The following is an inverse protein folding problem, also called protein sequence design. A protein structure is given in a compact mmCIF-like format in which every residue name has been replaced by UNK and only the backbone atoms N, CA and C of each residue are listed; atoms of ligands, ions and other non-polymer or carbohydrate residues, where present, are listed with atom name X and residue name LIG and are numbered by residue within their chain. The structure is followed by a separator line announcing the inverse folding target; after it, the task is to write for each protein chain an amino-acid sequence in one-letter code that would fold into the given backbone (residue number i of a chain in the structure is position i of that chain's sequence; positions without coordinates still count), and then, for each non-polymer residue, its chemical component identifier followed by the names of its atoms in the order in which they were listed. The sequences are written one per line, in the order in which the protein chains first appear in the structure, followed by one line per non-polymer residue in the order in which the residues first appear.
data_IF_027631486422
#
_entry.id   IF_027631486422
#
_cell.length_a   1.000
_cell.length_b   1.000
_cell.length_c   1.000
_cell.angle_alpha   90.00
_cell.angle_beta   90.00
_cell.angle_gamma   90.00
#
_symmetry.space_group_name_H-M   'P 1'
#
loop_
_entity.id
_entity.type
_entity.pdbx_description
1 polymer ?
#
# COMPACT_ATOMS: atom_id res chain seq x y z
N UNK A 1 -16.58 9.09 0.64
CA UNK A 1 -16.80 10.18 1.74
C UNK A 1 -17.53 9.13 3.07
N UNK A 2 -17.85 7.89 2.57
CA UNK A 2 -18.61 7.50 3.64
C UNK A 2 -18.00 6.47 5.07
N UNK A 3 -16.69 5.66 4.59
CA UNK A 3 -16.07 4.97 5.29
C UNK A 3 -15.71 5.68 5.92
N UNK A 4 -15.17 6.76 6.26
CA UNK A 4 -14.32 7.61 7.39
C UNK A 4 -14.91 7.27 8.66
N UNK A 5 -15.77 7.64 9.08
CA UNK A 5 -16.43 7.50 10.34
C UNK A 5 -16.32 5.70 10.94
N UNK A 6 -16.62 4.93 10.04
CA UNK A 6 -16.87 3.84 10.45
C UNK A 6 -15.00 3.44 10.45
N UNK A 7 -14.09 3.56 9.84
CA UNK A 7 -12.81 3.37 10.10
C UNK A 7 -12.40 3.81 11.70
N UNK A 8 -12.65 5.02 11.39
CA UNK A 8 -12.69 5.43 12.94
C UNK A 8 -12.84 4.68 14.26
N UNK A 9 -14.32 4.44 14.03
CA UNK A 9 -15.19 3.37 15.11
C UNK A 9 -14.41 2.16 15.25
N UNK A 10 -14.33 1.53 14.34
CA UNK A 10 -13.53 0.18 14.47
C UNK A 10 -12.24 0.71 15.07
N UNK A 11 -11.33 1.48 14.69
CA UNK A 11 -10.10 1.35 15.19
C UNK A 11 -10.32 1.25 16.58
N UNK A 12 -11.39 2.06 17.08
CA UNK A 12 -11.33 2.75 18.70
C UNK A 12 -11.76 1.23 19.42
N UNK A 13 -12.87 0.27 18.35
CA UNK A 13 -12.93 -1.07 18.98
C UNK A 13 -11.86 -1.70 19.24
N UNK A 14 -10.51 -1.81 18.38
CA UNK A 14 -9.73 -2.51 17.70
C UNK A 14 -8.74 -2.14 19.44
N UNK A 15 -8.89 -0.75 20.00
CA UNK A 15 -8.31 -0.64 21.10
C UNK A 15 -8.54 -1.28 21.95
N UNK A 16 -10.05 -0.79 22.19
CA UNK A 16 -11.08 -1.29 23.48
C UNK A 16 -10.45 -2.87 23.33
N UNK A 17 -10.52 -3.72 22.40
CA UNK A 17 -10.31 -5.21 22.79
C UNK A 17 -9.04 -5.81 23.26
N UNK A 18 -7.72 -4.55 22.54
CA UNK A 18 -6.54 -5.04 22.87
C UNK A 18 -6.06 -4.67 24.54
N UNK A 19 -6.77 -3.55 25.11
CA UNK A 19 -7.03 -3.56 26.62
C UNK A 19 -7.26 -4.10 26.97
N UNK A 20 -8.78 -4.65 26.91
CA UNK A 20 -9.59 -5.97 27.62
C UNK A 20 -8.45 -7.35 27.44
N UNK A 21 -7.84 -7.30 26.36
CA UNK A 21 -7.36 -8.68 26.45
C UNK A 21 -6.05 -8.56 27.15
N UNK A 22 -5.33 -7.24 27.18
CA UNK A 22 -4.11 -7.35 28.12
C UNK A 22 -4.56 -7.35 29.63
N UNK A 23 -5.52 -6.30 30.05
CA UNK A 23 -6.08 -6.55 31.27
C UNK A 23 -6.53 -7.82 31.61
N UNK A 24 -6.63 -9.06 31.02
CA UNK A 24 -7.16 -9.89 31.77
C UNK A 24 -6.25 -10.78 31.33
N UNK A 25 -4.82 -10.67 30.55
CA UNK A 25 -3.56 -11.80 30.88
C UNK A 25 -2.78 -11.28 32.31
N UNK A 26 -2.84 -9.83 32.07
CA UNK A 26 -1.64 -9.32 33.26
C UNK A 26 -2.25 -8.84 34.49
N UNK A 27 -3.60 -9.29 34.84
CA UNK A 27 -4.55 -8.50 35.57
C UNK A 27 -3.72 -7.33 36.57
N UNK A 28 -3.74 -6.07 35.27
CA UNK A 28 -3.12 -5.28 35.62
C UNK A 28 -3.72 -4.24 34.42
N UNK A 29 -4.21 -3.12 35.09
CA UNK A 29 -4.89 -2.35 33.89
C UNK A 29 -3.50 -1.53 33.52
N UNK A 30 -3.78 -1.68 32.07
CA UNK A 30 -3.24 -1.61 30.69
C UNK A 30 -3.82 -0.68 29.97
N UNK A 31 -3.74 0.53 29.58
CA UNK A 31 -4.33 1.61 29.00
C UNK A 31 -3.45 2.32 27.63
N UNK A 32 -3.93 1.58 26.47
CA UNK A 32 -3.42 1.51 25.11
C UNK A 32 -4.45 3.23 24.38
N UNK A 33 -3.17 3.87 24.39
CA UNK A 33 -3.35 5.58 23.99
C UNK A 33 -3.40 5.56 22.41
N UNK A 34 -3.77 6.22 21.71
CA UNK A 34 -3.88 6.21 20.04
C UNK A 34 -2.52 7.71 19.86
N UNK A 35 -2.03 7.21 19.30
CA UNK A 35 -0.66 8.18 19.60
C UNK A 35 -0.97 9.46 18.30
N UNK A 36 -0.62 10.50 18.75
CA UNK A 36 -0.79 11.91 18.04
C UNK A 36 -1.06 12.09 16.46
N UNK A 37 0.00 11.17 16.04
CA UNK A 37 0.14 11.07 14.51
C UNK A 37 -0.35 9.75 14.40
N UNK A 38 -1.28 8.95 14.99
CA UNK A 38 -2.12 8.13 14.65
C UNK A 38 -3.63 8.73 14.14
N UNK A 39 -3.96 9.44 15.84
CA UNK A 39 -5.32 10.32 15.24
C UNK A 39 -4.88 11.17 14.23
N UNK A 40 -3.97 11.66 14.08
CA UNK A 40 -3.76 12.76 12.68
C UNK A 40 -4.46 11.94 11.51
N UNK A 41 -4.18 10.79 11.12
CA UNK A 41 -4.29 9.83 9.81
C UNK A 41 -5.36 9.24 9.57
N UNK A 42 -6.00 9.09 10.92
CA UNK A 42 -7.45 8.61 11.05
C UNK A 42 -8.73 9.88 10.48
N UNK A 43 -8.51 10.59 11.91
CA UNK A 43 -9.22 12.17 11.75
C UNK A 43 -8.88 12.47 10.18
N UNK A 44 -7.72 13.08 9.36
CA UNK A 44 -7.45 13.65 8.63
C UNK A 44 -7.06 12.88 6.71
N UNK A 45 -7.23 11.53 7.31
CA UNK A 45 -6.90 11.41 5.23
C UNK A 45 -7.29 12.53 4.45
N UNK A 46 -6.76 13.17 3.88
CA UNK A 46 -7.50 14.09 3.32
C UNK A 46 -7.40 13.50 1.54
N UNK A 47 -7.98 14.13 0.46
CA UNK A 47 -7.83 13.59 -0.85
C UNK A 47 -6.61 13.82 -1.16
N UNK A 48 -5.36 15.09 -0.35
CA UNK A 48 -3.98 15.46 -0.54
C UNK A 48 -3.37 14.21 -0.22
N UNK A 49 -3.57 13.97 0.71
CA UNK A 49 -2.88 12.09 1.34
C UNK A 49 -3.18 11.00 0.55
N UNK A 50 -4.21 10.97 0.41
CA UNK A 50 -4.70 9.61 -0.90
C UNK A 50 -4.02 9.83 -2.24
N UNK A 51 -3.89 11.11 -2.43
CA UNK A 51 -2.91 11.14 -4.01
C UNK A 51 -1.40 11.02 -3.19
N UNK A 52 -0.73 11.37 -2.33
CA UNK A 52 0.39 11.20 -2.05
C UNK A 52 0.80 9.62 -1.86
N UNK A 53 -0.29 9.08 -1.54
CA UNK A 53 0.28 7.54 -1.01
C UNK A 53 0.04 6.89 -2.29
N UNK A 54 -0.94 7.09 -3.37
CA UNK A 54 -1.34 6.37 -4.22
C UNK A 54 -0.55 6.53 -5.18
N UNK A 55 0.46 8.15 -5.04
CA UNK A 55 1.92 8.25 -6.32
C UNK A 55 2.87 7.73 -5.45
N UNK A 56 3.17 7.57 -4.41
CA UNK A 56 4.32 6.97 -3.84
C UNK A 56 4.18 5.35 -4.01
N UNK A 57 2.69 4.73 -3.51
CA UNK A 57 2.63 3.23 -3.99
C UNK A 57 2.75 3.12 -5.36
N UNK A 58 2.42 3.96 -6.47
CA UNK A 58 2.59 3.54 -7.91
C UNK A 58 3.73 3.64 -8.32
N UNK A 59 4.74 4.64 -8.08
CA UNK A 59 5.95 4.99 -8.20
C UNK A 59 6.70 4.01 -7.60
N UNK A 60 6.78 3.77 -6.50
CA UNK A 60 7.55 1.93 -6.27
C UNK A 60 7.08 1.07 -6.26
N UNK A 61 5.90 0.75 -7.14
CA UNK A 61 5.59 -0.84 -7.96
C UNK A 61 6.10 -0.63 -9.46
N UNK A 62 6.27 0.70 -9.82
CA UNK A 62 6.58 0.95 -11.19
C UNK A 62 8.36 0.68 -11.27
N UNK A 63 9.28 1.24 -10.05
CA UNK A 63 10.01 1.21 -9.83
C UNK A 63 10.90 -0.36 -9.76
N UNK A 64 10.11 -0.99 -8.81
CA UNK A 64 10.69 -2.57 -8.74
C UNK A 64 10.50 -3.62 -10.05
N UNK A 65 9.36 -2.76 -10.66
CA UNK A 65 9.16 -3.57 -12.08
C UNK A 65 10.36 -3.41 -13.01
N UNK A 66 10.86 -2.50 -13.23
CA UNK A 66 11.77 -1.99 -14.09
C UNK A 66 13.28 -2.65 -13.50
N UNK A 67 13.03 -2.73 -12.30
CA UNK A 67 14.45 -3.10 -11.79
C UNK A 67 14.50 -4.81 -12.02
N UNK A 68 13.61 -5.33 -11.87
CA UNK A 68 13.69 -6.75 -12.04
C UNK A 68 13.55 -7.12 -13.21
N UNK A 69 13.43 -6.37 -14.58
CA UNK A 69 13.49 -6.49 -15.72
C UNK A 69 15.15 -5.46 -15.77
N UNK A 70 15.96 -4.75 -15.21
CA UNK A 70 17.21 -4.29 -15.49
C UNK A 70 17.84 -5.32 -14.77
N UNK A 71 17.56 -6.27 -13.91
CA UNK A 71 18.57 -7.08 -13.16
C UNK A 71 18.89 -8.47 -14.26
N UNK A 72 17.69 -8.46 -15.06
CA UNK A 72 17.41 -9.39 -15.57
C UNK A 72 18.03 -9.33 -17.51
N UNK A 73 18.85 -8.39 -17.47
CA UNK A 73 19.22 -7.68 -18.62
C UNK A 73 21.11 -7.88 -18.38
N UNK A 74 21.67 -8.63 -19.44
CA UNK A 74 22.96 -8.24 -19.24
C UNK A 74 23.58 -6.96 -18.97
N UNK A 75 23.00 -5.90 -18.93
CA UNK A 75 22.95 -4.18 -19.26
C UNK A 75 22.29 -3.84 -18.00
N UNK A 76 23.33 -4.40 -16.54
CA UNK A 76 22.26 -3.84 -15.21
C UNK A 76 21.90 -2.55 -15.18
N UNK A 77 22.66 -1.49 -16.04
CA UNK A 77 22.68 0.03 -15.72
C UNK A 77 21.50 0.67 -16.77
N UNK A 78 20.93 -0.28 -17.46
CA UNK A 78 20.03 0.45 -18.60
C UNK A 78 18.36 0.64 -17.92
N UNK A 79 18.55 1.25 -17.32
CA UNK A 79 16.85 1.28 -17.02
C UNK A 79 15.47 2.09 -17.80
N UNK A 80 16.28 2.55 -18.91
CA UNK A 80 15.43 2.79 -20.24
C UNK A 80 14.82 1.52 -21.08
N UNK A 81 15.96 0.78 -21.00
CA UNK A 81 15.56 -0.31 -22.24
C UNK A 81 14.49 -1.38 -21.28
N UNK A 82 15.25 -1.68 -19.71
CA UNK A 82 14.43 -2.18 -18.78
C UNK A 82 12.77 -2.18 -18.81
N UNK A 83 12.70 -0.30 -18.69
CA UNK A 83 11.22 -0.04 -18.40
C UNK A 83 10.76 -0.07 -20.01
N UNK A 84 11.03 -0.25 -21.24
CA UNK A 84 10.24 -0.32 -22.51
C UNK A 84 9.85 -2.18 -22.44
N UNK A 85 11.08 -2.78 -21.83
CA UNK A 85 10.81 -4.21 -22.07
C UNK A 85 9.68 -4.52 -20.74
N UNK A 86 9.15 -3.83 -19.87
CA UNK A 86 8.25 -4.07 -18.52
C UNK A 86 7.05 -3.45 -19.58
N UNK A 87 7.00 -2.62 -20.34
CA UNK A 87 6.03 -1.92 -20.78
C UNK A 87 5.57 -2.93 -22.34
N UNK A 88 6.24 -3.06 -22.71
CA UNK A 88 5.92 -4.18 -24.04
C UNK A 88 5.31 -5.88 -23.40
N UNK A 89 6.19 -5.97 -22.03
CA UNK A 89 5.64 -7.37 -21.64
C UNK A 89 4.17 -7.22 -21.28
N UNK A 90 3.76 -5.94 -20.53
CA UNK A 90 2.54 -5.77 -20.31
C UNK A 90 1.54 -6.07 -21.09
N UNK A 91 2.03 -5.27 -22.72
CA UNK A 91 0.98 -4.52 -23.59
C UNK A 91 0.87 -6.15 -24.17
N UNK A 92 2.15 -6.94 -24.68
CA UNK A 92 1.76 -8.17 -24.81
C UNK A 92 0.96 -9.32 -24.46
N UNK A 93 0.79 -9.20 -22.89
CA UNK A 93 -0.01 -10.26 -22.03
C UNK A 93 -1.15 -10.13 -22.49
N UNK A 94 -1.72 -8.86 -22.15
CA UNK A 94 -3.17 -8.36 -22.58
C UNK A 94 -3.74 -8.54 -23.94
N UNK A 95 -2.99 -8.54 -25.13
CA UNK A 95 -3.07 -9.19 -26.73
C UNK A 95 -3.11 -10.57 -26.28
N UNK A 96 -2.72 -11.53 -25.70
CA UNK A 96 -2.63 -12.54 -25.84
C UNK A 96 -3.58 -13.52 -24.83
N UNK A 97 -4.09 -12.33 -23.91
CA UNK A 97 -5.28 -12.76 -22.92
C UNK A 97 -6.52 -12.55 -23.60
N UNK A 98 -6.85 -11.57 -24.45
CA UNK A 98 -7.54 -11.01 -25.70
C UNK A 98 -7.70 -12.11 -26.56
N UNK A 99 -6.92 -13.32 -26.84
CA UNK A 99 -6.68 -13.81 -28.14
C UNK A 99 -6.74 -13.20 -29.51
N UNK A 100 -6.04 -12.12 -29.62
CA UNK A 100 -5.95 -11.31 -30.78
C UNK A 100 -4.72 -11.83 -31.62
N UNK A 101 -3.80 -12.60 -30.72
CA UNK A 101 -2.47 -13.27 -31.21
C UNK A 101 -2.69 -14.75 -31.65
N UNK A 102 -4.15 -15.49 -31.58
CA UNK A 102 -4.10 -16.57 -32.09
C UNK A 102 -4.55 -16.81 -33.49
#
# INVERSE_FOLDING_TARGET
RLSFGYDKELSDLLFESIDSSLTKTFNKSIKITKSDTYEDKISNATEKDIVQSSLTYSMQRAARDVLVYAERSDTKLDLRNAAYCSALFKIFKTYEEAGIAG
#
